data_IF_925317751293
#
_entry.id   IF_925317751293
#
_cell.length_a   1.000
_cell.length_b   1.000
_cell.length_c   1.000
_cell.angle_alpha   90.00
_cell.angle_beta   90.00
_cell.angle_gamma   90.00
#
_symmetry.space_group_name_H-M   'P 1'
#
loop_
_entity.id
_entity.type
_entity.pdbx_description
1 polymer ?
#
# COMPACT_ATOMS: atom_id res chain seq x y z
N UNK A 1 -23.43 -74.05 63.23
CA UNK A 1 -23.31 -72.56 62.76
C UNK A 1 -23.41 -72.58 61.31
N UNK A 2 -24.49 -71.88 60.22
CA UNK A 2 -24.85 -72.09 59.10
C UNK A 2 -24.42 -70.73 58.63
N UNK A 3 -23.65 -70.81 57.74
CA UNK A 3 -23.01 -69.92 56.39
C UNK A 3 -23.93 -69.19 55.87
N UNK A 4 -24.62 -67.76 55.80
CA UNK A 4 -25.61 -67.26 55.01
C UNK A 4 -25.62 -67.59 53.74
N UNK A 5 -25.78 -68.63 52.40
CA UNK A 5 -25.66 -68.21 51.04
C UNK A 5 -26.51 -67.06 50.57
N UNK A 6 -25.48 -65.99 50.18
CA UNK A 6 -25.58 -64.84 49.39
C UNK A 6 -26.25 -65.58 47.75
N UNK A 7 -27.08 -64.65 47.17
CA UNK A 7 -27.68 -65.29 45.92
C UNK A 7 -28.37 -66.40 45.85
N UNK A 8 -29.34 -66.66 46.56
CA UNK A 8 -30.32 -67.40 46.80
C UNK A 8 -31.95 -66.88 46.13
N UNK A 9 -32.05 -65.58 45.80
CA UNK A 9 -33.68 -65.02 45.65
C UNK A 9 -33.62 -65.19 43.89
N UNK A 10 -34.86 -65.26 43.26
CA UNK A 10 -34.79 -65.32 41.89
C UNK A 10 -34.43 -64.01 41.29
N UNK A 11 -33.66 -63.71 39.97
CA UNK A 11 -33.16 -62.63 39.84
C UNK A 11 -32.02 -61.96 40.02
N UNK A 12 -31.51 -62.91 41.02
CA UNK A 12 -29.58 -62.45 41.37
C UNK A 12 -28.75 -63.31 41.09
N UNK A 13 -27.85 -63.04 40.47
CA UNK A 13 -26.29 -63.69 39.83
C UNK A 13 -25.60 -64.64 40.73
N UNK A 14 -25.65 -65.87 40.68
CA UNK A 14 -25.24 -66.40 42.23
C UNK A 14 -23.72 -66.65 41.42
N UNK A 15 -22.85 -65.99 42.78
CA UNK A 15 -21.65 -65.90 42.87
C UNK A 15 -21.12 -67.47 42.80
N UNK A 16 -20.14 -68.05 42.09
CA UNK A 16 -19.50 -69.68 42.01
C UNK A 16 -18.42 -69.52 43.31
N UNK A 17 -18.76 -70.04 44.64
CA UNK A 17 -17.40 -70.24 45.56
C UNK A 17 -16.73 -71.15 45.37
N UNK A 18 -15.67 -70.85 44.20
CA UNK A 18 -14.71 -71.40 43.83
C UNK A 18 -13.66 -70.87 44.48
N UNK A 19 -12.90 -71.60 45.35
CA UNK A 19 -11.61 -71.28 46.05
C UNK A 19 -10.44 -70.63 45.40
N UNK A 20 -9.58 -69.66 45.73
CA UNK A 20 -8.39 -68.96 45.68
C UNK A 20 -8.40 -67.65 46.32
N UNK A 21 -7.97 -68.10 47.08
CA UNK A 21 -7.61 -66.30 48.00
C UNK A 21 -6.01 -66.18 47.63
N UNK A 22 -6.07 -65.19 46.64
CA UNK A 22 -4.75 -64.41 46.25
C UNK A 22 -4.13 -63.96 47.22
N UNK A 23 -2.98 -63.88 47.78
CA UNK A 23 -1.75 -63.10 48.77
C UNK A 23 -1.82 -62.17 48.15
N UNK A 24 -2.15 -60.59 48.83
CA UNK A 24 -2.00 -59.66 48.36
C UNK A 24 -0.66 -59.48 48.92
N UNK A 25 0.57 -59.71 48.06
CA UNK A 25 1.57 -59.62 47.68
C UNK A 25 2.53 -58.24 48.21
N UNK A 26 2.73 -57.75 48.87
CA UNK A 26 3.58 -56.59 49.12
C UNK A 26 5.16 -56.54 48.84
N UNK A 27 4.91 -56.60 47.48
CA UNK A 27 6.03 -56.08 46.59
C UNK A 27 6.39 -54.95 46.29
N UNK A 28 7.10 -53.76 46.75
CA UNK A 28 7.58 -52.78 46.09
C UNK A 28 8.30 -52.87 44.82
N UNK A 29 7.70 -52.64 44.24
CA UNK A 29 7.89 -52.54 42.91
C UNK A 29 8.00 -50.96 42.50
N UNK A 30 8.90 -50.19 42.94
CA UNK A 30 9.33 -48.76 42.76
C UNK A 30 9.37 -48.78 41.14
N UNK A 31 8.07 -48.28 40.74
CA UNK A 31 7.55 -47.60 39.20
C UNK A 31 9.67 -46.53 38.76
N UNK A 32 10.23 -47.23 38.08
CA UNK A 32 11.28 -46.80 37.41
C UNK A 32 10.84 -45.61 37.37
N UNK A 33 11.36 -44.16 37.90
CA UNK A 33 11.54 -43.07 37.59
C UNK A 33 11.07 -42.63 36.25
N UNK A 34 10.25 -41.97 35.75
CA UNK A 34 9.67 -41.92 34.49
C UNK A 34 10.83 -40.69 34.20
N UNK A 35 12.19 -41.55 33.19
CA UNK A 35 12.81 -40.39 32.90
C UNK A 35 12.45 -39.49 31.61
N UNK A 36 12.22 -38.19 32.54
CA UNK A 36 11.79 -37.19 31.57
C UNK A 36 11.99 -37.05 29.80
N UNK A 37 11.13 -37.51 29.31
CA UNK A 37 11.27 -38.06 27.88
C UNK A 37 11.68 -37.09 27.19
N UNK A 38 13.13 -37.13 26.89
CA UNK A 38 13.96 -35.99 26.60
C UNK A 38 13.06 -35.03 25.32
N UNK A 39 12.89 -33.68 25.98
CA UNK A 39 12.54 -32.77 25.18
C UNK A 39 12.66 -32.64 23.68
N UNK A 40 12.39 -33.16 22.91
CA UNK A 40 13.33 -33.16 21.51
C UNK A 40 12.76 -31.63 21.33
N UNK A 41 13.85 -31.07 20.88
CA UNK A 41 13.87 -29.84 20.28
C UNK A 41 13.37 -29.86 18.76
N UNK A 42 12.00 -29.31 18.93
CA UNK A 42 10.87 -29.78 17.44
C UNK A 42 11.57 -28.80 16.65
N UNK A 43 12.29 -29.12 15.66
CA UNK A 43 13.02 -28.36 14.65
C UNK A 43 12.03 -27.45 13.80
N UNK A 44 11.08 -26.13 14.22
CA UNK A 44 10.51 -26.07 13.50
C UNK A 44 10.43 -25.61 11.92
N UNK A 45 11.88 -25.62 11.77
CA UNK A 45 12.19 -25.68 10.29
C UNK A 45 11.87 -26.96 9.49
N UNK A 46 11.54 -27.94 10.03
CA UNK A 46 10.95 -29.25 9.26
C UNK A 46 9.72 -29.04 9.00
N UNK A 47 9.21 -28.24 9.33
CA UNK A 47 7.15 -28.08 9.70
C UNK A 47 6.70 -27.77 7.88
N UNK A 48 6.73 -27.86 7.26
CA UNK A 48 6.30 -27.51 5.60
C UNK A 48 5.46 -26.20 5.73
N UNK A 49 4.64 -26.25 6.80
CA UNK A 49 3.76 -24.94 7.27
C UNK A 49 4.10 -23.95 7.28
N UNK A 50 5.41 -24.11 8.16
CA UNK A 50 6.04 -22.91 8.81
C UNK A 50 7.08 -21.86 7.39
N UNK A 51 7.67 -23.17 6.38
CA UNK A 51 8.54 -22.62 5.40
C UNK A 51 7.41 -21.66 4.54
N UNK A 52 6.33 -21.94 4.55
CA UNK A 52 5.31 -21.92 3.74
C UNK A 52 4.59 -20.22 4.08
N UNK A 53 4.72 -20.17 5.48
CA UNK A 53 4.31 -18.90 6.31
C UNK A 53 5.27 -17.75 5.98
N UNK A 54 6.59 -18.29 6.31
CA UNK A 54 7.49 -17.72 6.06
C UNK A 54 7.65 -16.97 4.64
N UNK A 55 7.79 -17.80 3.56
CA UNK A 55 7.79 -17.47 2.32
C UNK A 55 6.73 -16.46 2.19
N UNK A 56 5.04 -16.53 2.35
CA UNK A 56 4.17 -15.76 2.40
C UNK A 56 4.57 -14.48 2.50
N UNK A 57 4.93 -14.21 3.93
CA UNK A 57 5.19 -12.75 4.69
C UNK A 57 6.39 -12.39 3.94
N UNK A 58 7.35 -12.95 3.43
CA UNK A 58 8.40 -12.49 2.58
C UNK A 58 7.47 -11.60 0.92
N UNK A 59 7.28 -12.33 0.33
CA UNK A 59 5.91 -12.16 -0.89
C UNK A 59 5.00 -11.02 -0.55
N UNK A 60 4.71 -11.00 1.04
CA UNK A 60 3.37 -10.07 1.39
C UNK A 60 4.05 -8.68 1.33
N UNK A 61 5.22 -9.05 2.10
CA UNK A 61 6.08 -7.60 2.48
C UNK A 61 7.00 -6.98 1.37
N UNK A 62 7.46 -7.89 0.32
CA UNK A 62 8.06 -7.21 -0.74
C UNK A 62 7.06 -7.07 -2.00
N UNK A 63 5.76 -7.19 -1.93
CA UNK A 63 4.77 -6.73 -2.55
C UNK A 63 3.81 -5.24 -2.06
N UNK A 64 3.97 -5.53 -0.43
CA UNK A 64 3.61 -4.43 -0.39
C UNK A 64 4.80 -3.02 -0.26
N UNK A 65 5.70 -3.27 0.00
CA UNK A 65 7.16 -2.52 -0.40
C UNK A 65 6.87 -2.13 -1.74
N UNK A 66 6.72 -2.64 -3.34
CA UNK A 66 6.57 -2.47 -4.38
C UNK A 66 5.64 -1.75 -4.35
N UNK A 67 4.48 -1.74 -3.80
CA UNK A 67 3.12 -1.20 -4.63
C UNK A 67 3.15 0.06 -3.26
N UNK A 68 3.80 0.83 -2.66
CA UNK A 68 4.13 1.92 -2.08
C UNK A 68 4.73 2.24 -2.84
N UNK A 69 6.21 1.71 -3.68
CA UNK A 69 6.51 2.74 -4.32
C UNK A 69 6.21 3.08 -5.11
N UNK A 70 5.27 2.39 -6.10
CA UNK A 70 4.74 2.58 -7.22
C UNK A 70 3.25 3.82 -6.70
N UNK A 71 3.02 3.77 -5.74
CA UNK A 71 2.31 5.00 -5.39
C UNK A 71 2.67 5.85 -4.94
N UNK A 72 3.84 6.21 -4.08
CA UNK A 72 4.62 7.39 -4.21
C UNK A 72 5.32 8.39 -5.29
N UNK A 73 5.55 7.13 -6.13
CA UNK A 73 5.88 7.74 -7.50
C UNK A 73 4.88 8.52 -8.45
N UNK A 74 3.85 7.05 -8.55
CA UNK A 74 2.42 7.64 -9.59
C UNK A 74 1.71 8.07 -8.67
N UNK A 75 1.99 8.93 -7.55
CA UNK A 75 0.99 10.00 -7.03
C UNK A 75 0.61 10.81 -8.21
N UNK A 76 -0.58 10.23 -8.97
CA UNK A 76 -0.93 10.85 -10.03
C UNK A 76 -2.31 11.77 -9.88
N UNK A 77 -2.47 11.89 -8.28
CA UNK A 77 -3.86 12.63 -7.88
C UNK A 77 -3.32 14.59 -8.11
N UNK A 78 -1.90 14.89 -8.45
CA UNK A 78 -1.54 16.06 -9.07
C UNK A 78 -1.84 16.28 -10.46
N UNK A 79 -2.49 16.36 -11.52
CA UNK A 79 -2.40 16.39 -12.45
C UNK A 79 -3.15 17.80 -12.88
N UNK A 80 -2.30 18.37 -13.83
CA UNK A 80 -3.29 20.16 -14.83
C UNK A 80 -4.01 19.25 -15.85
N UNK A 81 -5.02 19.90 -15.74
CA UNK A 81 -6.34 19.36 -16.77
C UNK A 81 -7.03 20.53 -17.16
N UNK A 82 -7.46 20.58 -18.48
CA UNK A 82 -8.12 21.79 -19.03
C UNK A 82 -7.64 22.83 -19.16
N UNK A 83 -6.17 23.48 -19.38
CA UNK A 83 -5.60 24.92 -19.13
C UNK A 83 -6.28 25.43 -20.13
N UNK A 84 -7.06 26.51 -19.90
CA UNK A 84 -7.50 27.57 -20.43
C UNK A 84 -6.38 29.08 -21.10
N UNK A 85 -6.56 29.43 -21.95
CA UNK A 85 -6.02 30.79 -21.92
C UNK A 85 -7.34 31.50 -22.47
N UNK A 86 -7.02 32.84 -21.57
CA UNK A 86 -8.33 33.89 -22.36
C UNK A 86 -7.38 34.66 -22.07
N UNK A 87 -7.43 36.24 -23.19
CA UNK A 87 -6.48 37.90 -23.05
C UNK A 87 -7.59 38.30 -23.63
N UNK A 88 -7.72 39.01 -22.06
CA UNK A 88 -8.90 40.45 -22.06
C UNK A 88 -8.68 41.38 -21.51
N UNK A 89 -8.66 42.40 -21.96
CA UNK A 89 -8.30 43.87 -21.85
C UNK A 89 -6.82 44.22 -21.73
N UNK A 90 -6.00 43.19 -22.72
CA UNK A 90 -4.71 43.16 -22.92
C UNK A 90 -3.89 42.85 -21.33
N UNK A 91 -4.98 41.47 -20.94
CA UNK A 91 -4.51 40.63 -19.77
C UNK A 91 -4.18 39.24 -20.41
N UNK A 92 -3.91 38.09 -19.90
CA UNK A 92 -3.32 37.02 -20.01
C UNK A 92 -4.40 36.03 -19.11
N UNK A 93 -5.44 35.72 -18.75
CA UNK A 93 -6.20 34.80 -17.60
C UNK A 93 -5.76 33.11 -17.88
N UNK A 94 -4.74 32.49 -17.38
CA UNK A 94 -5.05 31.33 -17.34
C UNK A 94 -5.70 30.50 -16.25
N UNK A 95 -6.29 29.66 -16.43
CA UNK A 95 -7.38 29.04 -15.62
C UNK A 95 -7.35 27.47 -15.68
N UNK A 96 -7.11 26.55 -14.71
CA UNK A 96 -6.70 25.25 -14.97
C UNK A 96 -7.39 24.71 -14.18
N UNK A 97 -7.94 23.02 -14.49
CA UNK A 97 -8.30 22.49 -12.99
C UNK A 97 -7.45 21.09 -12.27
N UNK A 98 -7.02 20.95 -10.97
CA UNK A 98 -6.69 19.97 -10.62
C UNK A 98 -6.83 19.94 -9.16
N UNK A 99 -6.01 19.24 -7.99
CA UNK A 99 -6.25 19.37 -6.80
C UNK A 99 -6.15 20.72 -6.08
N UNK A 100 -6.34 20.65 -4.83
CA UNK A 100 -5.67 22.34 -3.84
C UNK A 100 -3.77 21.23 -3.69
N UNK A 101 -3.00 22.00 -4.82
CA UNK A 101 -1.62 21.72 -4.82
C UNK A 101 -0.95 22.99 -5.16
N UNK A 102 0.66 23.69 -4.84
CA UNK A 102 1.50 24.23 -5.96
C UNK A 102 1.66 23.92 -7.03
N UNK A 103 1.60 24.96 -7.78
CA UNK A 103 1.82 24.90 -9.40
C UNK A 103 2.90 25.63 -9.39
N UNK A 104 3.43 25.46 -11.11
CA UNK A 104 4.06 26.12 -11.73
C UNK A 104 3.94 26.66 -12.54
N UNK A 105 4.02 27.93 -13.16
CA UNK A 105 3.69 28.14 -14.79
C UNK A 105 5.08 29.14 -15.03
N UNK A 106 4.96 28.46 -16.11
CA UNK A 106 6.92 28.93 -17.30
C UNK A 106 5.76 29.42 -18.53
N UNK A 107 6.25 30.38 -18.96
CA UNK A 107 6.31 31.14 -20.63
C UNK A 107 7.18 30.24 -21.21
N UNK A 108 7.14 30.04 -22.60
CA UNK A 108 8.05 29.24 -23.61
C UNK A 108 7.87 29.98 -24.51
N UNK A 109 9.11 30.68 -25.30
CA UNK A 109 8.98 31.76 -26.36
C UNK A 109 9.33 30.95 -27.66
N UNK A 110 9.34 31.01 -28.69
CA UNK A 110 9.84 30.90 -29.92
C UNK A 110 11.04 30.74 -30.26
N UNK A 111 11.34 30.36 -29.51
CA UNK A 111 12.86 30.65 -29.40
C UNK A 111 13.56 29.59 -28.28
N UNK A 112 12.84 29.13 -27.29
CA UNK A 112 12.77 27.84 -26.63
C UNK A 112 13.05 28.92 -25.53
N UNK A 113 13.17 30.05 -25.18
CA UNK A 113 13.12 30.58 -23.98
C UNK A 113 12.48 30.35 -23.09
N UNK A 114 12.98 29.63 -21.86
CA UNK A 114 12.29 29.61 -20.67
C UNK A 114 11.79 30.55 -19.65
N UNK A 115 11.04 31.16 -19.30
CA UNK A 115 10.65 32.18 -18.31
C UNK A 115 9.63 31.57 -17.14
N UNK A 116 9.87 31.24 -15.60
CA UNK A 116 9.58 31.14 -14.33
C UNK A 116 8.51 32.13 -14.22
N UNK A 117 7.05 32.19 -14.77
CA UNK A 117 6.26 32.60 -13.92
C UNK A 117 5.51 32.42 -12.35
N UNK A 118 6.00 31.48 -11.96
CA UNK A 118 5.09 30.74 -10.57
C UNK A 118 5.13 32.01 -9.99
N UNK A 119 5.16 33.02 -9.70
CA UNK A 119 4.95 34.44 -8.34
C UNK A 119 3.68 34.98 -9.00
N UNK A 120 3.11 34.63 -10.23
CA UNK A 120 2.15 35.31 -10.71
C UNK A 120 0.62 34.31 -10.07
N UNK A 121 0.97 32.89 -9.51
CA UNK A 121 0.01 32.00 -9.80
C UNK A 121 -0.92 32.05 -8.37
N UNK A 122 -2.12 32.11 -8.40
CA UNK A 122 -2.82 32.25 -7.54
C UNK A 122 -3.81 31.07 -7.56
N UNK A 123 -4.16 29.97 -6.49
CA UNK A 123 -4.73 28.76 -6.41
C UNK A 123 -4.37 27.78 -7.63
N UNK A 124 -5.59 27.87 -9.05
CA UNK A 124 -6.09 27.41 -9.81
C UNK A 124 -5.55 28.12 -11.44
N UNK A 125 -5.42 29.32 -10.96
CA UNK A 125 -5.25 30.80 -12.04
C UNK A 125 -3.82 31.33 -12.17
N UNK A 126 -3.69 31.96 -13.28
CA UNK A 126 -2.80 33.20 -12.83
C UNK A 126 -2.95 33.81 -13.99
N UNK A 127 -3.05 35.46 -13.26
CA UNK A 127 -3.12 36.73 -13.89
C UNK A 127 -1.54 37.51 -14.47
N UNK A 128 -1.71 37.50 -15.64
CA UNK A 128 -0.91 38.02 -16.75
C UNK A 128 -0.44 39.54 -17.27
N UNK A 129 -0.01 40.67 -17.00
CA UNK A 129 -0.37 42.00 -17.49
C UNK A 129 0.22 41.83 -18.66
N UNK A 130 0.00 42.29 -20.22
CA UNK A 130 0.58 42.96 -20.76
C UNK A 130 1.80 43.78 -20.59
N UNK A 131 1.17 45.06 -19.75
CA UNK A 131 2.59 45.82 -19.54
C UNK A 131 3.57 45.50 -19.64
N UNK A 132 3.86 44.27 -19.09
CA UNK A 132 5.05 43.38 -18.12
C UNK A 132 6.25 43.01 -19.48
N UNK A 133 5.29 42.49 -20.92
CA UNK A 133 6.11 42.15 -21.87
C UNK A 133 6.84 40.80 -21.35
N UNK A 134 5.73 40.17 -20.85
CA UNK A 134 6.22 38.74 -20.43
C UNK A 134 5.60 37.71 -21.37
N UNK A 135 4.89 37.54 -22.10
CA UNK A 135 4.53 37.11 -22.94
C UNK A 135 4.10 37.80 -24.83
N UNK A 136 4.54 37.26 -25.57
CA UNK A 136 4.06 37.69 -26.88
C UNK A 136 3.11 36.68 -27.88
N UNK A 137 2.85 36.38 -29.08
CA UNK A 137 1.76 35.96 -30.03
C UNK A 137 2.28 34.44 -30.14
N UNK A 138 3.83 34.31 -30.20
CA UNK A 138 4.48 33.22 -30.41
C UNK A 138 4.94 32.09 -28.79
N UNK A 139 4.25 33.01 -27.90
CA UNK A 139 4.50 32.32 -26.68
C UNK A 139 3.46 31.50 -26.36
N UNK A 140 3.83 29.84 -25.36
CA UNK A 140 3.16 28.92 -25.23
C UNK A 140 3.38 29.07 -23.12
N UNK A 141 2.43 28.87 -22.87
CA UNK A 141 2.58 28.79 -21.35
C UNK A 141 2.30 26.99 -20.90
N UNK A 142 3.29 26.87 -19.80
CA UNK A 142 2.89 25.34 -19.23
C UNK A 142 2.82 25.44 -18.13
N UNK A 143 2.18 24.93 -17.57
CA UNK A 143 1.68 24.40 -16.10
C UNK A 143 1.70 23.24 -15.73
N UNK A 144 2.40 23.17 -14.69
CA UNK A 144 2.98 21.79 -13.78
C UNK A 144 2.62 21.87 -12.21
N UNK A 145 2.58 20.54 -11.78
CA UNK A 145 2.95 20.91 -10.24
C UNK A 145 4.23 21.13 -10.10
N UNK A 146 4.33 21.82 -8.68
CA UNK A 146 5.67 22.55 -8.13
C UNK A 146 6.53 21.36 -8.22
N UNK A 147 6.18 20.33 -6.97
CA UNK A 147 6.89 19.06 -7.01
C UNK A 147 7.27 18.47 -8.43
N UNK A 148 7.25 18.69 -9.62
CA UNK A 148 8.02 18.39 -10.84
C UNK A 148 9.26 19.09 -10.96
N UNK A 149 10.41 18.14 -10.98
CA UNK A 149 11.55 18.57 -11.62
C UNK A 149 11.48 18.11 -12.93
N UNK A 150 12.31 19.07 -13.74
CA UNK A 150 12.56 18.47 -15.31
C UNK A 150 12.62 19.72 -16.16
N UNK A 151 13.73 20.04 -17.37
CA UNK A 151 13.25 20.67 -18.66
C UNK A 151 11.76 21.07 -18.77
N UNK A 152 11.53 22.02 -19.27
CA UNK A 152 9.90 22.74 -19.67
C UNK A 152 10.23 22.60 -20.82
N UNK A 153 9.09 22.01 -21.62
CA UNK A 153 9.10 21.73 -22.93
C UNK A 153 7.68 21.47 -23.59
N UNK A 154 7.41 22.06 -24.79
CA UNK A 154 5.99 21.41 -25.01
C UNK A 154 5.82 20.70 -25.81
N UNK A 155 6.73 19.56 -25.90
CA UNK A 155 6.68 17.87 -26.19
C UNK A 155 5.48 17.30 -25.61
N UNK A 156 4.80 16.35 -26.31
CA UNK A 156 3.50 16.02 -25.92
C UNK A 156 3.78 14.60 -24.65
N UNK A 157 5.08 14.20 -25.00
CA UNK A 157 5.08 12.94 -24.33
C UNK A 157 6.18 13.42 -22.96
N UNK A 158 6.56 14.73 -23.12
CA UNK A 158 7.08 15.62 -22.03
C UNK A 158 6.60 16.08 -21.02
N UNK A 159 5.49 16.76 -21.36
CA UNK A 159 3.53 17.17 -20.86
C UNK A 159 3.28 16.52 -20.16
N UNK A 160 3.29 14.84 -20.62
CA UNK A 160 2.25 13.52 -20.23
C UNK A 160 3.07 12.94 -18.70
N UNK A 161 4.33 13.08 -19.06
CA UNK A 161 5.15 12.60 -18.08
C UNK A 161 5.64 13.68 -16.75
N UNK A 162 5.17 14.64 -16.92
CA UNK A 162 4.99 16.00 -16.32
C UNK A 162 3.89 16.42 -15.32
N UNK A 163 2.67 15.59 -16.07
CA UNK A 163 1.61 15.40 -16.17
C UNK A 163 0.96 17.53 -15.92
N UNK A 164 1.76 18.22 -16.98
CA UNK A 164 1.53 19.39 -17.46
C UNK A 164 0.62 19.47 -18.78
N UNK A 165 0.02 20.74 -18.74
CA UNK A 165 -0.83 21.19 -19.85
C UNK A 165 0.52 22.44 -20.67
N UNK A 166 -0.40 22.13 -21.66
CA UNK A 166 0.39 23.64 -22.49
C UNK A 166 -0.22 24.71 -23.08
N UNK A 167 -0.68 25.82 -23.09
CA UNK A 167 -1.65 26.56 -24.02
C UNK A 167 -0.97 27.67 -24.77
N UNK A 168 -1.05 27.92 -25.88
CA UNK A 168 -0.66 29.08 -26.65
C UNK A 168 -1.14 30.12 -26.78
N UNK A 169 -0.90 31.34 -27.28
CA UNK A 169 -1.37 32.72 -27.35
C UNK A 169 -1.99 32.50 -28.21
N UNK A 170 -1.04 32.23 -29.52
CA UNK A 170 -1.47 31.99 -30.94
C UNK A 170 -3.18 31.22 -30.83
N UNK A 171 -2.91 30.44 -30.16
CA UNK A 171 -4.54 29.51 -30.44
C UNK A 171 -5.50 30.38 -29.58
N UNK A 172 -5.38 31.40 -28.84
CA UNK A 172 -6.29 31.87 -28.00
C UNK A 172 -6.92 32.88 -28.59
N UNK A 173 -6.01 33.33 -29.54
CA UNK A 173 -6.40 34.80 -30.46
C UNK A 173 -7.64 33.91 -31.73
N UNK A 174 -7.85 32.61 -31.64
CA UNK A 174 -8.44 32.51 -33.29
C UNK A 174 -9.93 32.24 -33.14
#
# INVERSE_FOLDING_TARGET
>A
MQNPSLGSAPGQTALPQTAGTRPLGTTGSVLPELAEAPAQERKWWRHPAFMVSIGLTFVALASAITWFIITAVNDDSIAVSGLGLSIDGGNAHLDWSGPDAAYSVYAVHGDGETTDLTQWVTGTEAWLPSALGLYENDTCFVVRPTATTGEVSLDAATLGAQRAQSACVADATS
#
